data_IF_560780526550
#
_entry.id   IF_560780526550
#
_cell.length_a   1.000
_cell.length_b   1.000
_cell.length_c   1.000
_cell.angle_alpha   90.00
_cell.angle_beta   90.00
_cell.angle_gamma   90.00
#
_symmetry.space_group_name_H-M   'P 1'
#
loop_
_entity.id
_entity.type
_entity.pdbx_description
1 polymer ?
#
# COMPACT_ATOMS: atom_id res chain seq x y z
N UNK A 1 -0.83 -9.95 10.91
CA UNK A 1 -0.35 -11.45 9.70
C UNK A 1 0.19 -11.02 8.67
N UNK A 2 0.56 -11.39 8.28
CA UNK A 2 1.19 -11.07 6.77
C UNK A 2 0.24 -11.30 5.71
N UNK A 3 0.47 -10.94 4.28
CA UNK A 3 -0.47 -10.14 3.45
C UNK A 3 -0.67 -11.67 2.87
N UNK A 4 0.23 -12.51 2.47
CA UNK A 4 0.64 -13.89 1.83
C UNK A 4 0.20 -14.93 2.64
N UNK A 5 -0.02 -14.87 4.26
CA UNK A 5 -0.78 -15.94 5.21
C UNK A 5 -1.96 -15.89 5.50
N UNK A 6 -2.60 -14.37 5.35
CA UNK A 6 -4.19 -14.10 5.87
C UNK A 6 -4.75 -14.81 4.90
N UNK A 7 -6.03 -15.56 5.81
CA UNK A 7 -6.74 -15.81 4.84
C UNK A 7 -7.72 -15.39 3.73
N UNK A 8 -8.14 -14.31 4.44
CA UNK A 8 -9.03 -13.35 3.16
C UNK A 8 -7.84 -12.09 3.26
N UNK A 9 -7.58 -12.01 2.07
CA UNK A 9 -6.52 -10.56 2.12
C UNK A 9 -7.49 -9.32 1.77
N UNK A 10 -7.05 -8.33 2.57
CA UNK A 10 -7.47 -6.73 2.66
C UNK A 10 -7.87 -6.64 1.52
N UNK A 11 -8.68 -5.98 1.20
CA UNK A 11 -9.41 -5.44 -0.32
C UNK A 11 -9.11 -3.82 -0.58
N UNK A 12 -8.68 -3.04 -1.58
CA UNK A 12 -8.37 -1.57 -1.87
C UNK A 12 -9.42 -1.51 -2.98
N UNK A 13 -10.23 -0.96 -2.78
CA UNK A 13 -11.86 -0.47 -3.58
C UNK A 13 -12.50 -1.82 -4.77
N UNK A 14 -12.57 -2.69 -3.94
CA UNK A 14 -12.36 -4.35 -4.30
C UNK A 14 -11.80 -4.67 -4.95
N UNK A 15 -10.35 -4.40 -5.02
CA UNK A 15 -9.40 -4.93 -6.06
C UNK A 15 -8.14 -5.76 -4.64
N UNK A 16 -7.18 -6.05 -5.83
CA UNK A 16 -6.22 -6.38 -4.66
C UNK A 16 -5.09 -5.78 -4.50
N UNK A 17 -3.81 -5.58 -4.09
CA UNK A 17 -2.99 -4.79 -3.61
C UNK A 17 -2.28 -4.28 -4.44
N UNK A 18 -2.29 -5.03 -5.87
CA UNK A 18 -2.08 -4.24 -7.38
C UNK A 18 -2.82 -3.08 -7.69
N UNK A 19 -4.15 -3.05 -7.25
CA UNK A 19 -5.14 -2.06 -7.83
C UNK A 19 -4.49 -0.85 -6.67
N UNK A 20 -4.28 -0.89 -5.74
CA UNK A 20 -3.69 0.12 -4.70
C UNK A 20 -2.26 0.62 -5.62
N UNK A 21 -1.04 -0.39 -5.92
CA UNK A 21 -0.27 0.28 -6.07
C UNK A 21 -0.47 0.61 -7.50
N UNK A 22 -1.06 0.44 -8.47
CA UNK A 22 -1.56 1.37 -9.26
C UNK A 22 -2.42 2.69 -8.90
N UNK A 23 -3.00 2.61 -8.35
CA UNK A 23 -3.47 3.76 -7.57
C UNK A 23 -2.76 4.71 -7.16
N UNK A 24 -1.37 4.62 -6.18
CA UNK A 24 -0.38 5.03 -5.61
C UNK A 24 0.23 5.70 -6.87
N UNK A 25 0.79 4.93 -7.84
CA UNK A 25 1.21 5.14 -9.02
C UNK A 25 0.73 6.47 -10.10
N UNK A 26 -0.79 6.23 -10.09
CA UNK A 26 -1.72 7.05 -10.61
C UNK A 26 -1.82 8.63 -10.20
N UNK A 27 -1.13 8.72 -8.26
CA UNK A 27 -1.25 9.63 -7.49
C UNK A 27 0.48 10.10 -7.99
N UNK A 28 0.90 9.44 -8.44
CA UNK A 28 2.02 10.45 -8.62
C UNK A 28 2.49 10.54 -10.02
N UNK A 29 1.82 10.59 -10.87
CA UNK A 29 1.46 10.92 -11.96
C UNK A 29 2.00 13.04 -12.45
N UNK A 30 3.04 13.10 -12.79
CA UNK A 30 3.51 14.37 -13.21
C UNK A 30 4.80 14.61 -12.69
N UNK A 31 5.36 13.65 -11.90
CA UNK A 31 6.48 13.45 -10.83
C UNK A 31 7.34 13.32 -11.82
N UNK A 32 8.90 13.43 -11.00
CA UNK A 32 9.65 13.05 -11.91
C UNK A 32 9.93 11.54 -11.20
N UNK A 33 9.83 10.61 -11.33
CA UNK A 33 10.24 9.64 -10.59
C UNK A 33 10.30 8.33 -11.70
N UNK A 34 11.73 7.52 -11.76
CA UNK A 34 11.22 6.40 -12.61
C UNK A 34 12.38 5.37 -11.44
N UNK A 35 12.12 4.26 -12.11
CA UNK A 35 12.49 2.60 -11.38
C UNK A 35 11.50 2.01 -10.56
N UNK A 36 12.04 1.43 -9.48
CA UNK A 36 11.44 0.63 -8.60
C UNK A 36 11.02 0.98 -7.29
N UNK A 37 10.19 1.36 -6.55
CA UNK A 37 10.01 1.56 -5.05
C UNK A 37 8.98 0.89 -4.44
N UNK A 38 10.04 0.39 -3.31
CA UNK A 38 8.95 -0.32 -2.37
C UNK A 38 8.04 0.52 -1.34
N UNK A 39 7.11 -0.18 -1.01
CA UNK A 39 6.11 0.21 -0.14
C UNK A 39 5.63 -0.24 0.80
N UNK A 40 5.96 -0.53 2.16
CA UNK A 40 5.28 -1.79 3.72
C UNK A 40 4.07 -0.71 4.34
N UNK A 41 3.68 -0.97 4.83
CA UNK A 41 2.08 -0.61 5.16
C UNK A 41 1.25 -1.90 6.11
N UNK A 42 1.30 -1.50 7.06
CA UNK A 42 -0.68 -2.54 7.43
C UNK A 42 -1.42 -1.58 7.31
N UNK A 43 -2.58 -2.70 7.09
CA UNK A 43 -3.93 -2.57 7.22
C UNK A 43 -4.70 -2.65 8.27
N UNK A 44 -4.81 -1.71 8.97
CA UNK A 44 -5.64 -2.66 10.41
C UNK A 44 -6.60 -2.79 10.48
N UNK A 45 -7.15 -3.37 11.75
CA UNK A 45 -8.68 -3.94 11.73
C UNK A 45 -9.62 -2.86 11.19
N UNK A 46 -9.65 -1.37 10.93
CA UNK A 46 -10.85 -0.77 10.70
C UNK A 46 -10.49 -0.08 9.01
N UNK A 47 -9.40 -0.93 8.67
CA UNK A 47 -9.39 -0.52 6.82
C UNK A 47 -8.15 0.57 7.07
N UNK A 48 -7.88 0.96 8.01
CA UNK A 48 -6.72 2.36 7.89
C UNK A 48 -5.50 1.79 7.60
N UNK A 49 -4.79 2.81 6.53
CA UNK A 49 -3.33 2.50 6.64
C UNK A 49 -2.47 2.63 7.42
N UNK A 50 -1.45 2.39 8.42
CA UNK A 50 -0.71 2.64 9.35
C UNK A 50 0.82 1.84 8.98
N UNK A 51 1.73 2.45 9.32
CA UNK A 51 2.95 1.85 9.98
C UNK A 51 3.65 2.02 8.48
N UNK A 52 4.16 3.16 7.47
CA UNK A 52 4.24 3.28 6.21
C UNK A 52 5.20 3.25 6.07
N UNK A 53 6.24 2.58 4.92
CA UNK A 53 7.82 2.85 5.14
C UNK A 53 7.39 2.58 3.53
N UNK A 54 8.47 3.53 2.79
CA UNK A 54 9.11 3.64 1.63
C UNK A 54 10.39 3.64 1.15
N UNK A 55 11.18 3.08 0.31
CA UNK A 55 12.30 2.65 -0.49
C UNK A 55 12.73 3.02 -1.51
N UNK A 56 13.46 3.90 -1.50
CA UNK A 56 13.79 3.83 -3.51
C UNK A 56 13.73 5.01 -4.38
N UNK A 57 13.21 5.40 -3.55
CA UNK A 57 13.16 7.32 -4.58
C UNK A 57 14.22 8.18 -3.83
N UNK A 58 14.69 7.94 -3.06
CA UNK A 58 15.44 9.42 -1.74
C UNK A 58 14.54 9.69 -1.08
N UNK A 59 15.18 10.82 -0.38
CA UNK A 59 14.23 11.14 0.59
C UNK A 59 13.04 12.01 0.35
N UNK A 60 13.04 13.06 -0.52
CA UNK A 60 12.02 14.10 -0.85
C UNK A 60 10.76 13.35 -1.65
N UNK A 61 11.04 12.38 -2.26
CA UNK A 61 10.41 11.25 -3.19
C UNK A 61 9.41 10.39 -2.58
N UNK A 62 10.08 9.30 -1.38
CA UNK A 62 9.65 8.87 -0.39
C UNK A 62 8.99 9.64 0.35
N UNK A 63 9.34 10.24 0.98
CA UNK A 63 7.90 11.50 1.97
C UNK A 63 6.87 11.77 1.00
N UNK A 64 6.64 12.12 -0.29
CA UNK A 64 5.74 12.04 -1.51
C UNK A 64 4.98 10.83 -1.09
N UNK A 65 5.61 10.02 -1.04
CA UNK A 65 4.48 8.61 -1.98
C UNK A 65 4.10 8.05 -0.27
N UNK A 66 4.93 8.39 0.65
CA UNK A 66 4.30 8.03 2.11
C UNK A 66 3.11 9.02 2.41
N UNK A 67 3.21 10.14 1.94
CA UNK A 67 2.28 10.74 2.16
C UNK A 67 0.46 10.35 1.61
N UNK A 68 0.69 10.22 0.36
CA UNK A 68 -0.50 9.37 -0.52
C UNK A 68 -0.96 8.55 0.05
N UNK A 69 -0.03 7.41 0.47
CA UNK A 69 -0.09 6.16 1.01
C UNK A 69 -0.86 6.06 2.61
N UNK A 70 -0.41 7.09 3.29
CA UNK A 70 -0.89 7.13 4.75
C UNK A 70 -2.30 7.68 4.59
N UNK A 71 -2.54 8.74 3.35
CA UNK A 71 -3.70 9.14 3.32
C UNK A 71 -4.90 8.58 2.08
N UNK A 72 -4.70 7.36 1.70
CA UNK A 72 -5.44 6.85 0.93
C UNK A 72 -6.76 6.43 1.28
N UNK A 73 -7.59 6.02 0.52
CA UNK A 73 -8.75 5.85 1.37
C UNK A 73 -8.56 4.37 1.85
N UNK A 74 -9.74 3.54 3.03
CA UNK A 74 -9.45 3.33 3.65
C UNK A 74 -9.88 1.59 2.75
N UNK A 75 -9.26 0.35 3.34
CA UNK A 75 -9.90 -1.08 2.73
C UNK A 75 -10.71 -1.56 3.24
N UNK A 76 -11.07 -2.48 2.41
CA UNK A 76 -12.21 -3.26 3.25
C UNK A 76 -10.64 -4.27 4.16
N UNK A 77 -10.51 -4.93 5.77
CA UNK A 77 -9.99 -5.54 6.49
C UNK A 77 -9.65 -6.62 6.08
N UNK A 78 -8.51 -7.56 6.55
CA UNK A 78 -8.05 -8.43 6.37
C UNK A 78 -8.64 -9.62 7.20
N UNK A 79 -8.82 -10.66 7.58
CA UNK A 79 -9.64 -11.41 8.31
C UNK A 79 -9.15 -12.98 8.67
N UNK A 80 -9.10 -13.52 9.33
CA UNK A 80 -7.96 -14.87 9.72
C UNK A 80 -9.90 -15.38 10.93
N UNK A 81 -9.68 -16.71 9.98
CA UNK A 81 -11.09 -17.23 11.14
C UNK A 81 -12.53 -16.82 11.37
N UNK A 82 -12.86 -15.90 10.71
CA UNK A 82 -14.08 -15.04 10.46
C UNK A 82 -13.41 -13.55 10.98
N UNK A 83 -12.27 -13.36 11.79
CA UNK A 83 -12.44 -12.21 12.55
C UNK A 83 -11.35 -11.45 11.82
N UNK A 84 -11.80 -10.27 11.93
CA UNK A 84 -10.51 -8.86 11.21
C UNK A 84 -9.13 -8.67 11.93
N UNK A 85 -8.22 -8.67 11.10
CA UNK A 85 -7.08 -8.43 11.89
C UNK A 85 -6.38 -7.45 10.84
N UNK A 86 -4.87 -7.19 11.55
CA UNK A 86 -4.11 -6.41 11.00
C UNK A 86 -3.65 -7.13 9.90
N UNK A 87 -2.89 -6.41 9.37
CA UNK A 87 -1.99 -7.29 7.69
C UNK A 87 -1.00 -6.65 7.55
N UNK A 88 0.08 -7.11 7.80
CA UNK A 88 1.39 -6.00 6.93
C UNK A 88 1.08 -6.60 5.65
N UNK A 89 1.50 -5.34 4.58
CA UNK A 89 1.43 -5.46 2.99
C UNK A 89 2.66 -5.05 2.89
N UNK A 90 2.85 -5.52 1.71
CA UNK A 90 4.18 -4.96 0.48
C UNK A 90 3.98 -5.19 -0.96
N UNK A 91 4.63 -4.30 -1.44
CA UNK A 91 4.11 -4.39 -3.23
C UNK A 91 5.26 -2.94 -3.50
N UNK A 92 5.33 -3.32 -5.01
CA UNK A 92 6.79 -2.69 -5.68
C UNK A 92 5.73 -1.73 -6.25
N UNK A 93 6.05 -0.52 -6.31
CA UNK A 93 5.62 0.36 -7.23
C UNK A 93 6.80 0.29 -8.68
N UNK A 94 5.54 0.54 -9.79
CA UNK A 94 6.73 0.65 -11.03
C UNK A 94 6.43 2.03 -11.77
N UNK A 95 7.61 2.82 -11.58
CA UNK A 95 7.68 3.78 -12.42
C UNK A 95 8.30 4.01 -13.62
N UNK A 96 7.68 4.10 -14.91
CA UNK A 96 8.40 4.06 -16.54
C UNK A 96 8.90 5.33 -16.53
N UNK A 97 10.24 5.27 -17.29
CA UNK A 97 10.26 6.88 -17.65
C UNK A 97 10.04 7.01 -19.20
#
# INVERSE_FOLDING_TARGET
MSYESVQVKPTFKGGTITKFAQWVEDMMEGSNVSGNVIIEFTVNVYGGVRNVVVKGAGKKTNDKIMNIVRFSPNWAPGKNRGKVVHVRCRTTLSFGN
#
